data_IF_679747973527
#
_entry.id   IF_679747973527
#
_cell.length_a   1.000
_cell.length_b   1.000
_cell.length_c   1.000
_cell.angle_alpha   90.00
_cell.angle_beta   90.00
_cell.angle_gamma   90.00
#
_symmetry.space_group_name_H-M   'P 1'
#
loop_
_entity.id
_entity.type
_entity.pdbx_description
1 polymer ?
#
# COMPACT_ATOMS: atom_id res chain seq x y z
N UNK A 1 -6.68 -53.67 3.74
CA UNK A 1 -6.38 -52.87 4.83
C UNK A 1 -5.23 -52.06 4.54
N UNK A 2 -5.58 -51.23 3.12
CA UNK A 2 -3.57 -50.40 3.49
C UNK A 2 -4.41 -48.38 2.71
N UNK A 3 -4.49 -47.94 4.15
CA UNK A 3 -4.63 -46.49 3.73
C UNK A 3 -3.28 -46.29 3.52
N UNK A 4 -2.55 -46.40 2.67
CA UNK A 4 -0.90 -44.92 2.50
C UNK A 4 -0.91 -44.18 1.28
N UNK A 5 -0.47 -43.13 1.28
CA UNK A 5 0.11 -42.09 0.29
C UNK A 5 -0.74 -41.49 -0.32
N UNK A 6 -1.51 -40.35 0.22
CA UNK A 6 -1.69 -38.95 -0.43
C UNK A 6 -0.68 -38.31 -0.20
N UNK A 7 0.20 -37.97 -1.14
CA UNK A 7 0.87 -37.35 -1.11
C UNK A 7 0.82 -35.83 -1.67
N UNK A 8 0.51 -35.12 -1.30
CA UNK A 8 -0.45 -33.38 -1.28
C UNK A 8 1.27 -32.89 -1.80
N UNK A 9 1.44 -32.92 -2.98
CA UNK A 9 2.45 -31.69 -3.68
C UNK A 9 1.98 -31.07 -4.93
N UNK A 10 1.02 -31.35 -4.58
CA UNK A 10 -0.06 -29.44 -5.60
C UNK A 10 0.10 -28.51 -5.28
N UNK A 11 0.11 -27.98 -3.59
CA UNK A 11 -0.24 -26.17 -3.30
C UNK A 11 1.14 -25.54 -3.76
N UNK A 12 2.22 -25.94 -3.44
CA UNK A 12 3.33 -24.53 -4.15
C UNK A 12 2.92 -23.63 -5.10
N UNK A 13 3.18 -24.86 -6.45
CA UNK A 13 2.78 -24.10 -7.59
C UNK A 13 1.63 -23.21 -7.77
N UNK A 14 0.76 -23.70 -7.08
CA UNK A 14 -0.96 -22.74 -7.33
C UNK A 14 -0.63 -21.82 -6.15
N UNK A 15 -0.26 -22.02 -4.93
CA UNK A 15 0.15 -20.44 -4.58
C UNK A 15 1.06 -19.57 -4.64
N UNK A 16 2.54 -20.41 -5.40
CA UNK A 16 3.54 -19.30 -6.41
C UNK A 16 2.48 -18.32 -7.96
N UNK A 17 1.58 -19.03 -8.38
CA UNK A 17 1.11 -18.78 -9.43
C UNK A 17 -0.37 -16.96 -8.61
N UNK A 18 -0.60 -17.67 -7.60
CA UNK A 18 -1.18 -16.68 -6.64
C UNK A 18 -0.42 -15.47 -6.61
N UNK A 19 0.42 -15.57 -5.85
CA UNK A 19 1.25 -15.23 -5.58
C UNK A 19 2.17 -13.95 -6.73
N UNK A 20 2.19 -14.59 -7.37
CA UNK A 20 2.81 -13.75 -9.39
C UNK A 20 1.55 -12.96 -9.62
N UNK A 21 0.63 -13.32 -9.46
CA UNK A 21 -0.89 -12.35 -9.57
C UNK A 21 -1.12 -11.59 -8.84
N UNK A 22 -0.65 -11.32 -7.56
CA UNK A 22 -1.07 -10.66 -6.47
C UNK A 22 0.57 -9.83 -6.74
N UNK A 23 1.45 -9.85 -7.00
CA UNK A 23 2.31 -8.74 -7.19
C UNK A 23 2.49 -7.77 -8.44
N UNK A 24 1.63 -9.00 -9.36
CA UNK A 24 1.18 -7.80 -10.55
C UNK A 24 0.06 -6.83 -10.49
N UNK A 25 -0.73 -7.65 -9.77
CA UNK A 25 -2.18 -6.46 -9.48
C UNK A 25 -1.88 -5.29 -8.45
N UNK A 26 -0.91 -5.77 -7.66
CA UNK A 26 -0.19 -4.30 -6.58
C UNK A 26 0.90 -3.93 -7.51
N UNK A 27 1.48 -3.44 -8.01
CA UNK A 27 2.07 -3.18 -9.60
C UNK A 27 1.35 -2.44 -10.39
N UNK A 28 -0.25 -2.72 -10.28
CA UNK A 28 -1.06 -1.77 -11.42
C UNK A 28 -1.63 -0.60 -10.27
N UNK A 29 -2.11 -1.29 -9.19
CA UNK A 29 -2.79 -0.02 -8.12
C UNK A 29 -1.92 1.00 -7.50
N UNK A 30 -0.61 0.26 -7.77
CA UNK A 30 1.03 1.73 -7.22
C UNK A 30 1.14 2.08 -8.32
N UNK A 31 0.86 1.92 -9.49
CA UNK A 31 1.17 2.62 -10.73
C UNK A 31 -0.02 3.54 -10.73
N UNK A 32 -1.39 3.49 -10.39
CA UNK A 32 -2.12 4.22 -10.92
C UNK A 32 -2.45 5.67 -8.98
N UNK A 33 -1.72 4.63 -8.20
CA UNK A 33 -1.09 5.75 -6.91
C UNK A 33 -0.77 6.68 -7.48
N UNK A 34 0.25 6.49 -8.06
CA UNK A 34 1.80 6.97 -8.53
C UNK A 34 1.06 8.60 -9.85
N UNK A 35 0.08 8.45 -10.45
CA UNK A 35 -0.61 9.27 -11.55
C UNK A 35 -1.05 9.99 -10.90
N UNK A 36 -2.08 9.69 -9.53
CA UNK A 36 -2.29 10.53 -8.85
C UNK A 36 -1.57 11.43 -8.12
N UNK A 37 -0.44 11.07 -7.52
CA UNK A 37 0.25 11.65 -7.22
C UNK A 37 1.17 12.61 -7.86
N UNK A 38 1.55 12.77 -9.40
CA UNK A 38 2.07 13.18 -10.03
C UNK A 38 0.60 14.57 -10.62
N UNK A 39 -0.48 14.14 -10.94
CA UNK A 39 -1.63 15.09 -10.64
C UNK A 39 -1.73 16.24 -9.34
N UNK A 40 -1.35 15.80 -8.42
CA UNK A 40 -1.19 16.51 -7.01
C UNK A 40 -0.11 17.29 -6.97
N UNK A 41 0.99 16.43 -7.26
CA UNK A 41 2.15 17.52 -7.31
C UNK A 41 2.16 18.38 -8.84
N UNK A 42 1.63 18.65 -10.06
CA UNK A 42 1.26 19.40 -11.31
C UNK A 42 0.16 20.63 -10.64
N UNK A 43 -0.30 20.55 -9.40
CA UNK A 43 -1.06 21.33 -8.79
C UNK A 43 -2.62 21.41 -9.54
N UNK A 44 -2.69 19.99 -10.22
CA UNK A 44 -4.42 19.57 -10.74
C UNK A 44 -5.24 19.74 -9.96
N UNK A 45 -5.10 19.26 -8.10
CA UNK A 45 -5.82 19.52 -6.97
C UNK A 45 -6.05 20.88 -6.72
N UNK A 46 -5.66 22.01 -7.24
CA UNK A 46 -5.93 23.32 -6.63
C UNK A 46 -6.87 24.06 -7.34
N UNK A 47 -7.72 23.31 -8.06
CA UNK A 47 -8.97 23.50 -8.41
C UNK A 47 -9.54 23.38 -6.98
N UNK A 48 -10.01 24.77 -6.97
CA UNK A 48 -11.66 25.29 -5.77
C UNK A 48 -12.77 24.08 -6.59
N UNK A 49 -12.69 23.18 -7.07
CA UNK A 49 -14.05 22.52 -7.17
C UNK A 49 -13.76 21.45 -5.96
N UNK A 50 -14.70 21.64 -5.27
CA UNK A 50 -14.50 20.51 -4.22
C UNK A 50 -14.98 19.20 -4.97
N UNK A 51 -16.00 18.76 -5.34
CA UNK A 51 -16.03 17.56 -6.60
C UNK A 51 -14.87 17.12 -7.12
N UNK A 52 -14.34 17.68 -7.68
CA UNK A 52 -12.81 17.01 -8.01
C UNK A 52 -11.89 16.46 -6.72
N UNK A 53 -11.85 17.05 -5.84
CA UNK A 53 -11.31 16.70 -4.81
C UNK A 53 -11.15 15.73 -3.95
N UNK A 54 -12.97 15.41 -4.04
CA UNK A 54 -13.69 14.27 -3.22
C UNK A 54 -13.51 12.94 -4.18
N UNK A 55 -13.69 13.36 -5.41
CA UNK A 55 -13.23 12.03 -6.33
C UNK A 55 -12.08 11.69 -6.58
N UNK A 56 -10.95 12.45 -6.03
CA UNK A 56 -9.38 12.16 -5.96
C UNK A 56 -9.00 11.33 -4.92
N UNK A 57 -9.74 11.76 -4.08
CA UNK A 57 -9.64 11.33 -2.30
C UNK A 57 -10.13 9.61 -2.45
N UNK A 58 -11.42 9.62 -2.89
CA UNK A 58 -12.08 8.31 -2.82
C UNK A 58 -11.04 7.23 -3.52
N UNK A 59 -10.84 7.95 -5.27
CA UNK A 59 -10.22 6.85 -5.60
C UNK A 59 -9.11 6.57 -5.59
N UNK A 60 -7.95 7.28 -4.32
CA UNK A 60 -6.90 6.77 -3.96
C UNK A 60 -7.19 5.76 -2.60
N UNK A 61 -8.32 6.12 -1.66
CA UNK A 61 -8.50 5.31 -1.10
C UNK A 61 -8.80 4.15 -1.24
N UNK A 62 -9.92 3.84 -2.66
CA UNK A 62 -10.20 2.68 -2.81
C UNK A 62 -8.88 1.59 -3.50
N UNK A 63 -7.88 2.48 -4.19
CA UNK A 63 -6.54 1.59 -4.50
C UNK A 63 -5.96 1.57 -3.37
N UNK A 64 -5.83 2.25 -1.98
CA UNK A 64 -5.12 1.66 -0.85
C UNK A 64 -5.13 0.43 -0.18
N UNK A 65 -7.12 0.71 -0.28
CA UNK A 65 -8.04 -0.67 0.66
C UNK A 65 -7.86 -2.18 -0.71
N UNK A 66 -7.40 -2.07 -2.15
CA UNK A 66 -7.33 -3.07 -2.75
C UNK A 66 -5.49 -3.55 -2.52
N UNK A 67 -4.97 -2.76 -2.15
CA UNK A 67 -3.73 -3.10 -2.11
C UNK A 67 -3.50 -3.89 -0.29
N UNK A 68 -4.17 -3.09 0.84
CA UNK A 68 -4.43 -3.61 1.83
C UNK A 68 -5.19 -5.47 1.85
N UNK A 69 -6.32 -5.52 1.05
CA UNK A 69 -7.22 -6.35 1.13
C UNK A 69 -6.67 -7.64 0.88
N UNK A 70 -5.37 -7.94 -0.18
CA UNK A 70 -4.95 -9.12 -1.09
C UNK A 70 -3.74 -9.27 -0.24
N UNK A 71 -2.94 -8.36 0.35
CA UNK A 71 -1.37 -8.08 0.70
C UNK A 71 -1.57 -9.52 2.04
N UNK A 72 -2.09 -9.39 3.07
CA UNK A 72 -2.21 -10.27 4.64
C UNK A 72 -2.38 -12.10 3.87
N UNK A 73 -3.15 -11.65 2.80
CA UNK A 73 -3.55 -13.30 2.79
C UNK A 73 -2.22 -13.85 1.81
N UNK A 74 -2.01 -13.34 1.24
CA UNK A 74 -0.39 -13.40 0.19
C UNK A 74 1.08 -14.04 1.48
N UNK A 75 0.93 -13.16 2.48
CA UNK A 75 2.00 -13.16 2.91
C UNK A 75 2.91 -11.37 3.31
N UNK A 76 2.27 -10.69 2.74
CA UNK A 76 3.05 -9.72 2.58
C UNK A 76 2.48 -8.62 3.50
N UNK A 77 2.71 -8.79 4.76
CA UNK A 77 2.65 -8.57 6.18
C UNK A 77 2.94 -6.57 5.87
N UNK A 78 4.42 -6.58 5.67
CA UNK A 78 5.00 -5.24 5.43
C UNK A 78 3.76 -4.29 4.90
N UNK A 79 3.98 -4.99 3.50
CA UNK A 79 3.01 -3.48 2.19
C UNK A 79 1.63 -3.33 2.78
N UNK A 80 0.78 -4.37 3.52
CA UNK A 80 -0.50 -4.28 3.85
C UNK A 80 -0.33 -3.33 5.54
N UNK A 81 0.84 -3.26 6.18
CA UNK A 81 0.69 -2.20 7.38
C UNK A 81 1.04 -0.75 6.75
N UNK A 82 2.15 -0.75 5.75
CA UNK A 82 2.85 0.74 4.65
C UNK A 82 1.15 1.05 4.16
N UNK A 83 0.46 0.29 3.88
CA UNK A 83 -1.03 0.64 3.31
C UNK A 83 -1.81 1.42 4.13
N UNK A 84 -1.90 0.27 4.87
CA UNK A 84 -3.16 0.98 5.88
C UNK A 84 -2.51 2.39 6.79
N UNK A 85 -1.22 2.46 6.80
CA UNK A 85 -0.67 3.80 7.42
C UNK A 85 -0.85 4.62 6.50
N UNK A 86 -0.91 4.60 4.85
CA UNK A 86 -1.26 5.76 4.46
C UNK A 86 -2.67 6.04 4.30
N UNK A 87 -3.68 4.70 4.29
CA UNK A 87 -4.96 5.37 4.26
C UNK A 87 -5.22 5.93 5.55
N UNK A 88 -4.83 5.58 7.18
CA UNK A 88 -5.06 6.52 7.55
C UNK A 88 -4.52 7.92 7.77
N UNK A 89 -3.60 8.21 6.99
CA UNK A 89 -3.21 9.35 6.88
C UNK A 89 -3.78 10.02 6.28
N UNK A 90 -4.22 9.59 4.90
CA UNK A 90 -5.86 10.29 4.14
C UNK A 90 -6.39 10.49 4.55
N UNK A 91 -7.23 9.76 5.64
CA UNK A 91 -8.47 9.80 6.05
C UNK A 91 -8.66 11.20 7.47
N UNK A 92 -7.12 10.83 7.99
CA UNK A 92 -6.73 11.61 8.90
C UNK A 92 -7.01 13.42 8.64
N UNK A 93 -6.93 13.94 7.05
CA UNK A 93 -6.78 15.42 6.66
C UNK A 93 -8.30 15.54 6.97
N UNK A 94 -8.40 16.84 7.09
CA UNK A 94 -9.66 17.32 7.03
C UNK A 94 -9.97 17.61 5.60
N UNK A 95 -9.17 18.61 5.31
CA UNK A 95 -9.42 19.53 3.87
C UNK A 95 -8.12 18.68 2.83
N UNK A 96 -8.75 18.06 1.91
CA UNK A 96 -8.08 16.89 0.80
C UNK A 96 -6.61 17.96 0.14
N UNK A 97 -6.65 19.29 0.22
CA UNK A 97 -6.00 20.32 -0.42
C UNK A 97 -4.67 20.58 0.39
N UNK A 98 -4.58 20.37 1.89
CA UNK A 98 -3.61 20.03 2.70
C UNK A 98 -2.71 19.09 2.88
N UNK A 99 -3.46 17.84 1.93
CA UNK A 99 -2.37 16.61 1.74
C UNK A 99 -1.35 17.05 1.35
N UNK A 100 -0.54 16.41 1.77
CA UNK A 100 1.16 16.63 2.07
C UNK A 100 1.57 15.50 0.91
N UNK A 101 2.11 16.30 -0.25
CA UNK A 101 2.15 14.96 -1.20
C UNK A 101 3.80 14.33 -1.08
N UNK A 102 4.45 14.92 -0.15
CA UNK A 102 5.74 13.90 -0.07
C UNK A 102 5.22 12.85 1.25
N UNK A 103 4.09 12.78 1.88
CA UNK A 103 3.80 11.70 2.91
C UNK A 103 3.34 10.87 2.15
N UNK A 104 2.79 10.99 0.91
CA UNK A 104 2.10 10.39 0.08
C UNK A 104 3.21 8.91 -0.45
N UNK A 105 3.76 10.32 -1.39
CA UNK A 105 5.25 9.62 -2.05
C UNK A 105 6.40 8.71 -0.97
N UNK A 106 6.43 9.04 0.45
CA UNK A 106 7.59 8.17 0.78
C UNK A 106 6.29 6.50 1.18
N UNK A 107 5.29 6.78 1.38
CA UNK A 107 4.58 5.39 1.66
C UNK A 107 4.91 4.79 -0.10
N UNK A 108 4.41 5.45 -0.69
CA UNK A 108 4.13 4.42 -2.37
C UNK A 108 5.72 4.17 -2.58
N UNK A 109 6.39 4.93 -2.66
CA UNK A 109 8.48 4.59 -2.69
C UNK A 109 8.93 3.31 -1.57
N UNK A 110 8.36 2.94 -0.13
CA UNK A 110 8.33 2.04 0.67
C UNK A 110 7.76 0.69 -0.06
N UNK A 111 6.44 1.12 -0.62
CA UNK A 111 5.61 -0.02 -1.06
C UNK A 111 6.43 -0.50 -2.25
N UNK A 112 6.52 0.33 -3.31
CA UNK A 112 7.49 -0.07 -4.72
C UNK A 112 8.83 -0.94 -4.42
N UNK A 113 9.76 -0.39 -3.28
CA UNK A 113 10.79 -1.40 -3.09
C UNK A 113 10.18 -2.08 -2.39
N UNK A 114 9.33 -2.91 -1.80
CA UNK A 114 9.20 -4.26 -1.10
C UNK A 114 8.50 -5.45 -2.40
N UNK A 115 7.56 -4.67 -3.28
CA UNK A 115 7.35 -4.99 -4.13
C UNK A 115 8.27 -5.52 -5.58
N UNK A 116 9.42 -4.49 -5.72
CA UNK A 116 10.81 -4.91 -6.57
C UNK A 116 11.45 -5.61 -6.04
N UNK A 117 11.27 -5.49 -4.76
CA UNK A 117 12.47 -6.81 -3.65
C UNK A 117 11.51 -8.29 -3.46
N UNK A 118 10.53 -8.60 -3.92
CA UNK A 118 9.60 -9.57 -3.45
C UNK A 118 9.63 -9.72 -1.65
N UNK A 119 9.48 -8.52 -1.35
CA UNK A 119 9.63 -8.61 0.14
C UNK A 119 8.77 -9.27 0.72
N UNK A 120 9.06 -10.27 1.31
CA UNK A 120 7.62 -11.31 1.87
C UNK A 120 7.31 -10.60 3.56
N UNK A 121 6.73 -11.01 4.18
CA UNK A 121 6.48 -11.26 5.58
C UNK A 121 6.75 -9.54 6.13
N UNK A 122 7.67 -9.43 7.05
CA UNK A 122 8.06 -8.26 7.86
C UNK A 122 9.69 -8.06 6.99
N UNK A 123 10.08 -8.75 6.10
CA UNK A 123 11.40 -8.47 5.44
C UNK A 123 12.76 -8.31 6.40
N UNK A 124 12.89 -8.85 7.29
CA UNK A 124 13.55 -8.77 8.97
C UNK A 124 14.53 -7.57 9.04
N UNK A 125 15.52 -7.42 8.69
CA UNK A 125 17.06 -6.42 9.13
C UNK A 125 16.28 -5.31 7.50
N UNK A 126 16.00 -5.79 6.37
CA UNK A 126 15.27 -4.85 5.22
C UNK A 126 14.44 -4.23 5.60
N UNK A 127 13.64 -5.12 5.92
CA UNK A 127 12.06 -4.36 6.48
C UNK A 127 12.19 -3.69 7.50
N UNK A 128 12.31 -3.79 8.66
CA UNK A 128 12.93 -2.90 10.03
C UNK A 128 13.47 -1.32 9.10
N UNK A 129 14.53 -1.60 8.05
CA UNK A 129 15.43 -0.31 7.54
C UNK A 129 14.17 0.75 6.77
N UNK A 130 14.07 -0.30 6.04
CA UNK A 130 12.32 0.37 5.11
C UNK A 130 11.32 1.26 6.27
N UNK A 131 10.85 0.62 6.68
CA UNK A 131 9.84 1.31 8.30
C UNK A 131 10.67 2.25 8.96
N UNK A 132 11.75 2.70 9.30
CA UNK A 132 12.40 3.41 10.12
C UNK A 132 12.67 4.89 8.99
N UNK A 133 12.47 4.70 8.08
CA UNK A 133 12.91 4.98 6.87
C UNK A 133 11.73 6.08 6.37
N UNK A 134 10.69 5.34 6.42
CA UNK A 134 9.74 5.94 6.10
C UNK A 134 8.83 6.48 7.34
N UNK A 135 8.86 6.07 8.75
CA UNK A 135 8.96 6.78 9.95
C UNK A 135 9.27 8.02 10.09
N UNK A 136 10.86 8.10 9.68
CA UNK A 136 11.29 9.59 9.43
C UNK A 136 11.11 10.83 8.70
N UNK A 137 10.36 10.22 7.91
CA UNK A 137 9.52 10.92 6.77
C UNK A 137 8.08 11.51 7.29
N UNK A 138 7.49 10.65 8.28
CA UNK A 138 6.26 11.45 8.22
C UNK A 138 5.70 12.09 8.89
N UNK A 139 5.25 12.89 9.04
CA UNK A 139 5.55 14.47 9.80
C UNK A 139 5.09 13.85 11.56
N UNK A 140 5.64 14.42 12.77
CA UNK A 140 5.01 14.42 13.85
C UNK A 140 4.42 14.82 14.38
N UNK A 141 3.05 14.64 13.74
CA UNK A 141 1.56 15.63 14.26
C UNK A 141 0.96 13.66 15.20
N UNK A 142 0.49 14.45 15.97
CA UNK A 142 -0.77 12.93 16.65
C UNK A 142 -1.09 13.00 16.06
N UNK A 143 -1.47 11.52 15.38
CA UNK A 143 -2.67 11.00 14.68
C UNK A 143 -3.73 10.75 15.81
N UNK A 144 -5.01 11.36 15.74
CA UNK A 144 -5.81 10.75 16.43
C UNK A 144 -6.05 9.06 16.21
N UNK A 145 -5.35 8.26 17.27
CA UNK A 145 -6.34 6.96 17.21
C UNK A 145 -7.59 7.49 17.59
N UNK A 146 -8.20 7.12 16.54
CA UNK A 146 -9.72 6.56 16.77
C UNK A 146 -9.84 5.83 18.29
N UNK A 147 -10.46 6.35 19.49
CA UNK A 147 -10.43 5.49 20.57
C UNK A 147 -11.63 4.51 20.11
#
# INVERSE_FOLDING_TARGET
MTLERYSHSQDHGVIDRLNGSYLHWTKIQLKELHKHLHSMKQGDLKSNDPGKAKDSRTEILDLVHNVIGLGGSFGYYMITDIAVSLNKYIRSVEEFSTIEPQVIAAHLNAMDYIIAGNIEGYGGKRGKKIMAQLQGKLPKRPYPLSA
#
